data_IF_893117697636
#
_entry.id   IF_893117697636
#
_cell.length_a   1.000
_cell.length_b   1.000
_cell.length_c   1.000
_cell.angle_alpha   90.00
_cell.angle_beta   90.00
_cell.angle_gamma   90.00
#
_symmetry.space_group_name_H-M   'P 1'
#
loop_
_entity.id
_entity.type
_entity.pdbx_description
1 polymer ?
#
# COMPACT_ATOMS: atom_id res chain seq x y z
N UNK A 1 16.86 -3.86 -18.73
CA UNK A 1 16.13 -5.36 -18.64
C UNK A 1 16.71 -6.32 -19.55
N UNK A 2 17.31 -6.48 -20.53
CA UNK A 2 18.01 -7.58 -21.74
C UNK A 2 19.42 -7.59 -20.89
N UNK A 3 19.82 -7.12 -19.41
CA UNK A 3 21.14 -7.61 -18.43
C UNK A 3 20.41 -8.13 -17.54
N UNK A 4 19.20 -8.81 -17.26
CA UNK A 4 18.66 -9.82 -16.20
C UNK A 4 18.56 -10.91 -17.20
N UNK A 5 17.71 -10.65 -18.55
CA UNK A 5 17.56 -11.73 -19.13
C UNK A 5 18.63 -13.19 -19.58
N UNK A 6 19.97 -12.78 -19.33
CA UNK A 6 20.77 -14.16 -19.06
C UNK A 6 20.96 -15.20 -18.19
N UNK A 7 21.00 -16.27 -18.66
CA UNK A 7 20.78 -17.10 -17.90
C UNK A 7 21.73 -17.65 -16.62
N UNK A 8 22.73 -16.68 -16.05
CA UNK A 8 23.35 -16.61 -15.40
C UNK A 8 22.89 -16.78 -13.43
N UNK A 9 22.97 -17.81 -13.22
CA UNK A 9 22.60 -17.25 -11.68
C UNK A 9 22.57 -16.16 -10.14
N UNK A 10 23.84 -15.67 -10.76
CA UNK A 10 24.17 -14.76 -10.03
C UNK A 10 24.50 -13.38 -10.98
N UNK A 11 24.47 -12.61 -10.51
CA UNK A 11 24.89 -11.41 -11.78
C UNK A 11 25.74 -9.99 -10.70
N UNK A 12 26.24 -9.58 -11.07
CA UNK A 12 26.44 -8.16 -11.18
C UNK A 12 26.35 -6.94 -11.66
N UNK A 13 25.74 -5.84 -11.36
CA UNK A 13 24.45 -4.74 -12.28
C UNK A 13 25.30 -3.41 -11.82
N UNK A 14 25.28 -2.87 -12.69
CA UNK A 14 25.91 -1.25 -12.51
C UNK A 14 24.12 -0.97 -12.94
N UNK A 15 23.49 0.03 -11.69
CA UNK A 15 22.36 0.52 -11.83
C UNK A 15 22.36 2.03 -10.83
N UNK A 16 22.27 3.14 -11.97
CA UNK A 16 22.36 4.74 -11.50
C UNK A 16 23.96 4.77 -10.91
N UNK A 17 24.67 4.04 -11.68
CA UNK A 17 26.12 4.22 -10.97
C UNK A 17 26.31 3.22 -9.97
N UNK A 18 25.24 2.62 -9.17
CA UNK A 18 26.03 1.66 -8.06
C UNK A 18 25.83 0.21 -8.60
N UNK A 19 26.56 -0.69 -7.84
CA UNK A 19 27.04 -1.95 -7.91
C UNK A 19 26.30 -2.68 -7.24
N UNK A 20 25.64 -3.65 -7.84
CA UNK A 20 24.63 -4.41 -7.13
C UNK A 20 24.63 -5.69 -7.24
N UNK A 21 25.09 -6.56 -6.26
CA UNK A 21 25.40 -8.21 -6.49
C UNK A 21 24.14 -8.38 -6.42
N UNK A 22 23.02 -9.10 -7.57
CA UNK A 22 22.41 -10.43 -7.98
C UNK A 22 22.59 -11.74 -7.21
N UNK A 23 21.73 -12.34 -6.22
CA UNK A 23 21.99 -14.04 -6.35
C UNK A 23 20.92 -14.94 -6.23
N UNK A 24 20.98 -16.11 -6.49
CA UNK A 24 19.99 -16.92 -6.62
C UNK A 24 19.24 -16.32 -7.36
N UNK A 25 19.35 -16.27 -8.68
CA UNK A 25 18.58 -15.62 -9.65
C UNK A 25 17.40 -16.21 -9.90
N UNK A 26 17.29 -17.76 -9.58
CA UNK A 26 16.54 -18.99 -10.41
C UNK A 26 15.77 -19.25 -9.02
N UNK A 27 16.03 -18.62 -7.89
CA UNK A 27 15.48 -19.12 -6.90
C UNK A 27 13.64 -19.03 -6.98
N UNK A 28 13.03 -19.72 -7.04
CA UNK A 28 11.28 -20.09 -6.67
C UNK A 28 10.80 -18.68 -5.99
N UNK A 29 9.87 -17.67 -6.40
CA UNK A 29 9.27 -17.04 -5.50
C UNK A 29 7.43 -17.43 -5.37
N UNK A 30 7.12 -17.48 -6.95
CA UNK A 30 6.17 -18.03 -6.57
C UNK A 30 5.86 -19.62 -7.55
N UNK A 31 5.19 -20.69 -7.12
CA UNK A 31 5.17 -21.55 -7.45
C UNK A 31 3.87 -21.83 -9.12
N UNK A 32 4.14 -22.07 -9.97
CA UNK A 32 2.81 -22.15 -10.91
C UNK A 32 1.59 -22.54 -9.97
N UNK A 33 0.40 -21.33 -10.34
CA UNK A 33 -0.40 -22.19 -10.16
C UNK A 33 -1.71 -21.73 -10.89
N UNK A 34 -2.47 -22.64 -11.35
CA UNK A 34 -2.92 -23.19 -12.83
C UNK A 34 -2.87 -22.58 -14.10
N UNK A 35 -3.20 -21.58 -14.58
CA UNK A 35 -2.90 -20.79 -16.03
C UNK A 35 -1.49 -19.81 -15.66
N UNK A 36 -0.90 -19.77 -14.36
CA UNK A 36 0.12 -18.53 -14.34
C UNK A 36 1.10 -19.37 -14.16
N UNK A 37 2.26 -19.04 -14.83
CA UNK A 37 3.65 -19.04 -14.71
C UNK A 37 4.29 -19.37 -13.77
N UNK A 38 5.49 -20.12 -13.05
CA UNK A 38 6.37 -20.09 -12.05
C UNK A 38 7.08 -18.24 -12.22
N UNK A 39 7.02 -17.92 -11.01
CA UNK A 39 7.82 -17.16 -11.22
C UNK A 39 9.33 -16.73 -10.15
N UNK A 40 10.50 -16.95 -10.51
CA UNK A 40 11.81 -16.66 -10.24
C UNK A 40 12.19 -15.00 -9.35
N UNK A 41 13.44 -15.07 -8.61
CA UNK A 41 13.61 -14.03 -8.18
C UNK A 41 14.05 -13.38 -9.59
N UNK A 42 14.53 -13.55 -10.32
CA UNK A 42 14.62 -13.37 -11.93
C UNK A 42 13.11 -12.30 -12.40
N UNK A 43 12.14 -13.09 -12.66
CA UNK A 43 10.84 -12.20 -13.12
C UNK A 43 10.35 -11.38 -12.02
N UNK A 44 10.61 -11.54 -10.99
CA UNK A 44 9.90 -10.62 -9.82
C UNK A 44 11.26 -9.03 -9.92
N UNK A 45 12.53 -9.69 -10.13
CA UNK A 45 13.30 -8.10 -10.14
C UNK A 45 12.90 -7.61 -11.52
N UNK A 46 12.53 -8.38 -13.22
CA UNK A 46 12.79 -7.42 -14.28
C UNK A 46 11.09 -6.99 -13.82
N UNK A 47 10.21 -7.28 -13.05
CA UNK A 47 8.84 -6.87 -13.11
C UNK A 47 9.31 -5.33 -12.29
N UNK A 48 9.92 -5.23 -11.07
CA UNK A 48 10.22 -4.13 -10.42
C UNK A 48 11.12 -2.72 -11.35
N UNK A 49 11.89 -3.55 -12.54
CA UNK A 49 12.77 -2.61 -12.80
C UNK A 49 11.90 -2.15 -13.91
N UNK A 50 10.84 -2.94 -14.29
CA UNK A 50 10.04 -2.27 -15.93
C UNK A 50 8.60 -1.38 -15.29
N UNK A 51 8.21 -1.87 -13.75
CA UNK A 51 7.37 -0.99 -13.87
C UNK A 51 7.56 0.43 -12.39
N UNK A 52 8.96 0.19 -12.52
CA UNK A 52 9.80 1.49 -11.66
C UNK A 52 9.34 3.12 -11.79
N UNK A 53 9.28 3.46 -13.48
CA UNK A 53 9.09 4.88 -13.59
C UNK A 53 7.77 5.42 -13.05
N UNK A 54 6.75 4.02 -12.88
CA UNK A 54 5.40 4.57 -12.54
C UNK A 54 5.85 4.37 -10.27
N UNK A 55 6.20 3.14 -10.21
CA UNK A 55 6.48 2.92 -9.06
C UNK A 55 6.82 3.92 -7.95
N UNK A 56 8.31 4.31 -8.22
CA UNK A 56 9.01 5.22 -7.42
C UNK A 56 8.36 6.41 -6.97
N UNK A 57 8.02 6.94 -7.95
CA UNK A 57 6.87 8.46 -7.50
C UNK A 57 6.10 8.28 -6.42
N UNK A 58 5.49 6.99 -5.97
CA UNK A 58 4.78 6.69 -5.07
C UNK A 58 5.54 6.02 -4.02
N UNK A 59 6.72 5.16 -4.18
CA UNK A 59 7.27 4.94 -2.83
C UNK A 59 8.19 6.64 -1.89
N UNK A 60 8.35 7.12 -3.18
CA UNK A 60 9.52 8.40 -2.89
C UNK A 60 9.10 8.93 -1.39
N UNK A 61 9.96 9.31 -0.26
CA UNK A 61 9.97 9.88 0.33
C UNK A 61 9.27 9.38 1.43
N UNK A 62 8.82 8.24 1.47
CA UNK A 62 7.71 7.11 2.32
C UNK A 62 8.54 6.36 3.44
N UNK A 63 8.29 6.45 4.02
CA UNK A 63 8.50 5.07 5.10
C UNK A 63 8.18 3.68 4.39
N UNK A 64 9.22 2.82 4.69
CA UNK A 64 8.90 1.59 3.89
C UNK A 64 8.51 0.51 5.24
N UNK A 65 7.85 -0.87 4.96
CA UNK A 65 7.38 -1.71 6.04
C UNK A 65 7.67 -2.96 4.77
N UNK A 66 8.70 -3.68 5.07
CA UNK A 66 8.89 -4.57 4.79
C UNK A 66 8.54 -5.94 4.49
N UNK A 67 7.88 -7.03 3.62
CA UNK A 67 7.05 -8.18 3.87
C UNK A 67 7.95 -9.36 2.73
N UNK A 68 8.87 -9.95 3.44
CA UNK A 68 10.07 -10.74 2.86
C UNK A 68 9.28 -12.03 2.84
N UNK A 69 10.45 -12.29 2.01
CA UNK A 69 10.04 -14.20 1.80
C UNK A 69 11.22 -14.89 1.31
N UNK A 70 11.90 -14.71 2.14
CA UNK A 70 13.85 -14.93 1.63
C UNK A 70 13.87 -16.88 0.51
N UNK A 71 12.76 -17.31 1.14
CA UNK A 71 12.58 -18.25 0.44
C UNK A 71 11.27 -18.53 -0.41
N UNK A 72 11.09 -17.40 -0.76
CA UNK A 72 9.17 -17.41 -1.87
C UNK A 72 8.33 -17.55 -0.74
N UNK A 73 7.06 -17.31 -1.34
CA UNK A 73 5.88 -17.32 -1.01
C UNK A 73 5.21 -18.59 -0.26
N UNK A 74 6.65 -19.61 -0.06
CA UNK A 74 5.59 -21.08 0.62
C UNK A 74 6.63 -20.77 1.78
N UNK A 75 7.86 -19.94 1.75
CA UNK A 75 8.43 -19.71 3.33
C UNK A 75 8.02 -19.11 4.28
N UNK A 76 8.74 -18.90 5.16
CA UNK A 76 8.70 -17.96 6.59
C UNK A 76 8.65 -16.30 5.88
N UNK A 77 7.60 -15.84 6.48
CA UNK A 77 7.17 -14.49 6.72
C UNK A 77 8.24 -13.57 7.52
N UNK A 78 8.73 -12.74 7.05
CA UNK A 78 9.19 -11.77 7.86
C UNK A 78 8.94 -10.40 7.58
N UNK A 79 8.34 -9.99 8.59
CA UNK A 79 7.39 -8.47 8.84
C UNK A 79 8.52 -7.98 9.27
N UNK A 80 9.08 -6.81 8.64
CA UNK A 80 10.74 -5.34 9.30
C UNK A 80 9.98 -3.77 9.05
N UNK A 81 10.04 -3.62 9.99
CA UNK A 81 9.70 -1.96 9.67
C UNK A 81 10.85 -0.93 9.74
N UNK A 82 11.85 -1.73 10.41
CA UNK A 82 13.15 -0.72 10.52
C UNK A 82 14.43 -2.10 10.62
N UNK A 83 15.49 -0.99 9.99
CA UNK A 83 16.88 -2.15 9.65
C UNK A 83 18.24 -1.40 10.40
N UNK A 84 18.43 -3.05 10.89
CA UNK A 84 19.37 -3.50 12.05
C UNK A 84 20.78 -3.61 11.71
N UNK A 85 20.88 -3.83 10.37
CA UNK A 85 22.37 -4.23 9.80
C UNK A 85 22.52 -3.30 8.77
N UNK A 86 24.05 -3.57 8.14
CA UNK A 86 24.86 -2.78 7.51
C UNK A 86 24.01 -2.82 6.34
N UNK A 87 23.75 -1.65 5.81
CA UNK A 87 22.87 -1.27 4.50
C UNK A 87 24.16 -0.81 3.25
N UNK A 88 23.97 -1.15 2.40
CA UNK A 88 24.35 -0.65 0.81
C UNK A 88 23.98 0.94 0.63
N UNK A 89 25.24 1.72 0.72
CA UNK A 89 25.59 3.40 0.69
C UNK A 89 24.32 3.98 -0.44
N UNK A 90 23.80 3.61 -1.17
CA UNK A 90 22.51 3.72 -1.98
C UNK A 90 21.57 3.94 -1.44
N UNK A 91 21.08 3.19 -0.60
CA UNK A 91 19.89 3.13 0.60
C UNK A 91 20.04 4.19 1.30
N UNK A 92 18.66 5.00 1.38
CA UNK A 92 18.30 5.97 2.28
C UNK A 92 18.39 5.28 3.50
N UNK A 93 17.86 5.78 4.30
CA UNK A 93 17.50 5.96 5.40
C UNK A 93 16.68 7.10 6.69
N UNK A 94 15.83 7.15 7.26
CA UNK A 94 15.67 8.04 8.37
C UNK A 94 15.06 7.66 9.74
N UNK A 95 15.82 8.40 10.58
CA UNK A 95 15.84 7.84 11.99
C UNK A 95 14.54 8.32 12.35
N UNK A 96 14.02 7.38 13.50
CA UNK A 96 12.51 7.59 14.08
C UNK A 96 12.21 7.40 14.86
N UNK A 97 11.97 7.62 16.54
CA UNK A 97 10.91 7.44 17.82
C UNK A 97 10.43 6.67 17.21
N UNK A 98 10.54 5.65 18.24
CA UNK A 98 9.49 4.37 18.20
C UNK A 98 9.16 3.97 19.45
N UNK A 99 7.78 4.04 20.13
CA UNK A 99 7.15 4.12 20.98
C UNK A 99 7.05 2.66 21.42
N UNK A 100 6.96 1.63 21.03
CA UNK A 100 6.91 0.27 21.24
C UNK A 100 8.67 -0.71 21.98
N UNK A 101 9.78 -0.12 21.22
CA UNK A 101 11.22 -0.12 21.73
C UNK A 101 11.32 1.10 22.54
N UNK A 102 11.00 2.26 22.83
CA UNK A 102 10.95 3.70 23.34
C UNK A 102 12.49 4.38 23.14
N UNK A 103 12.76 3.90 21.89
CA UNK A 103 14.33 4.67 21.23
C UNK A 103 14.20 4.44 19.33
N UNK A 104 14.95 5.09 18.82
CA UNK A 104 15.51 5.93 18.02
C UNK A 104 15.77 4.52 16.49
N UNK A 105 14.97 4.37 15.48
CA UNK A 105 15.64 3.16 14.97
C UNK A 105 15.28 3.72 13.43
N UNK A 106 16.40 3.27 12.47
CA UNK A 106 16.47 3.62 11.00
C UNK A 106 15.03 3.20 10.66
N UNK A 107 14.44 3.52 9.36
CA UNK A 107 13.66 2.98 8.54
C UNK A 107 13.71 3.42 7.04
N UNK A 108 13.69 2.45 6.45
CA UNK A 108 14.16 2.50 5.02
C UNK A 108 13.44 3.35 4.30
N UNK A 109 13.91 4.24 2.94
CA UNK A 109 13.19 5.03 2.34
C UNK A 109 13.66 4.10 0.67
N UNK A 110 12.59 4.22 -0.07
CA UNK A 110 12.90 3.48 -1.48
C UNK A 110 12.66 4.76 -2.90
N UNK A 111 14.06 5.44 -3.03
CA UNK A 111 13.71 7.00 -3.47
C UNK A 111 14.75 6.35 -4.85
N UNK A 112 15.19 5.60 -4.94
CA UNK A 112 16.09 5.42 -6.39
C UNK A 112 15.85 4.19 -6.75
N UNK A 113 16.03 3.68 -8.37
CA UNK A 113 15.99 2.15 -8.83
C UNK A 113 17.06 1.24 -8.08
N UNK A 114 18.04 1.47 -7.63
CA UNK A 114 19.00 0.89 -6.88
C UNK A 114 18.37 0.05 -5.87
N UNK A 115 18.10 0.95 -4.75
CA UNK A 115 17.62 0.27 -3.74
C UNK A 115 16.00 -0.29 -3.62
N UNK A 116 15.10 -0.06 -4.68
CA UNK A 116 14.24 -0.98 -5.32
C UNK A 116 14.65 -2.24 -5.87
N UNK A 117 15.79 -2.66 -6.42
CA UNK A 117 16.37 -3.77 -7.01
C UNK A 117 16.84 -4.22 -5.98
N UNK A 118 17.93 -3.74 -5.17
CA UNK A 118 18.36 -4.36 -4.12
C UNK A 118 17.11 -4.76 -2.82
N UNK A 119 15.71 -4.12 -2.40
CA UNK A 119 14.63 -4.48 -1.69
C UNK A 119 14.60 -5.69 -2.61
N UNK A 120 14.00 -6.04 -3.73
CA UNK A 120 13.79 -6.95 -4.46
C UNK A 120 14.68 -8.19 -4.14
N UNK A 121 16.54 -8.19 -4.38
CA UNK A 121 17.39 -8.94 -3.94
C UNK A 121 17.09 -9.82 -2.59
N UNK A 122 16.85 -9.04 -1.67
CA UNK A 122 16.34 -9.38 -0.10
C UNK A 122 15.10 -10.12 -0.21
N UNK A 123 14.27 -9.81 -1.20
CA UNK A 123 12.74 -10.88 -1.14
C UNK A 123 11.88 -10.30 -0.52
N UNK A 124 11.78 -8.88 -0.65
CA UNK A 124 10.61 -7.85 0.04
C UNK A 124 10.06 -8.41 -1.35
N UNK A 125 8.35 -8.78 -0.82
CA UNK A 125 7.98 -9.35 -1.95
C UNK A 125 6.54 -8.18 -1.67
N UNK A 126 6.21 -7.95 -0.86
CA UNK A 126 5.20 -6.79 -0.73
C UNK A 126 5.85 -5.63 -0.03
N UNK A 127 5.82 -3.93 -0.93
CA UNK A 127 6.24 -2.66 -0.59
C UNK A 127 5.37 -1.80 0.15
N UNK A 128 5.13 -1.99 1.36
CA UNK A 128 4.02 -1.17 2.04
C UNK A 128 4.76 0.23 2.57
N UNK A 129 3.40 1.50 2.43
CA UNK A 129 4.18 2.40 2.74
C UNK A 129 3.50 2.97 3.70
N UNK A 130 4.21 4.31 4.10
CA UNK A 130 3.05 5.07 5.20
C UNK A 130 2.48 6.22 4.48
N UNK A 131 1.57 6.59 4.92
CA UNK A 131 0.25 7.91 4.43
C UNK A 131 0.97 8.92 4.14
N UNK A 132 2.55 9.08 5.15
CA UNK A 132 3.48 10.53 4.92
C UNK A 132 4.27 11.01 4.40
N UNK A 133 4.78 11.69 3.83
CA UNK A 133 6.03 11.73 3.25
C UNK A 133 7.22 12.14 4.23
N UNK A 134 8.80 12.49 4.46
CA UNK A 134 9.66 13.16 4.99
C UNK A 134 9.86 14.21 4.77
N UNK A 135 9.78 14.52 3.63
CA UNK A 135 9.40 15.86 2.68
C UNK A 135 8.69 16.52 2.95
N UNK A 136 8.73 17.90 3.34
CA UNK A 136 7.65 19.18 4.08
C UNK A 136 6.99 19.71 3.00
N UNK A 137 7.71 19.76 1.43
CA UNK A 137 7.04 20.34 0.38
C UNK A 137 5.91 19.47 0.15
N UNK A 138 5.10 20.13 -1.02
CA UNK A 138 4.65 21.47 -0.97
C UNK A 138 4.18 22.09 0.45
N UNK A 139 3.54 21.46 0.92
CA UNK A 139 2.23 21.91 1.74
C UNK A 139 2.25 21.46 2.93
N UNK A 140 3.75 21.25 3.84
CA UNK A 140 3.79 21.15 5.21
C UNK A 140 5.11 22.08 5.78
N UNK A 141 5.51 23.00 5.09
CA UNK A 141 6.42 23.88 5.65
C UNK A 141 6.81 24.39 6.95
N UNK A 142 5.72 24.66 7.57
CA UNK A 142 5.93 24.67 9.03
C UNK A 142 6.00 24.12 9.98
N UNK A 143 5.47 22.30 9.57
CA UNK A 143 5.65 21.41 10.45
C UNK A 143 7.17 20.99 10.96
N UNK A 144 7.83 20.51 11.83
CA UNK A 144 8.94 19.99 12.35
C UNK A 144 9.35 18.95 11.69
N UNK A 145 10.60 18.84 11.24
CA UNK A 145 10.92 17.74 10.88
C UNK A 145 11.66 16.38 11.95
N UNK A 146 11.76 16.79 12.78
CA UNK A 146 12.92 16.25 13.82
C UNK A 146 11.73 14.89 14.74
N UNK A 147 11.93 14.03 14.10
CA UNK A 147 11.60 12.47 14.45
C UNK A 147 12.43 11.45 15.29
N UNK A 148 12.56 12.32 15.82
CA UNK A 148 13.48 11.62 17.29
C UNK A 148 14.08 12.10 18.47
N UNK A 149 14.35 11.44 19.21
CA UNK A 149 14.30 11.80 20.81
C UNK A 149 12.96 10.91 21.57
N UNK A 150 11.71 11.38 21.28
CA UNK A 150 10.59 11.63 21.95
C UNK A 150 9.37 11.38 21.50
N UNK A 151 8.53 10.50 21.50
CA UNK A 151 6.90 10.42 21.11
C UNK A 151 6.53 12.09 21.29
N UNK A 152 6.75 12.95 22.10
CA UNK A 152 6.00 14.38 22.12
C UNK A 152 6.80 15.27 20.48
N UNK A 153 8.08 14.81 20.46
CA UNK A 153 8.82 15.05 19.12
C UNK A 153 7.87 14.66 18.05
N UNK A 154 7.88 13.59 17.73
CA UNK A 154 7.12 12.58 16.81
C UNK A 154 5.68 13.07 16.80
N UNK A 155 5.04 12.93 17.61
CA UNK A 155 3.49 13.74 17.41
C UNK A 155 3.79 15.18 16.71
N UNK A 156 4.40 16.03 17.09
CA UNK A 156 4.74 17.36 16.67
C UNK A 156 5.01 17.51 15.37
N UNK A 157 5.42 16.23 14.72
CA UNK A 157 6.52 16.22 13.42
C UNK A 157 5.75 16.40 12.02
N UNK A 158 6.56 16.66 11.11
CA UNK A 158 5.53 16.50 10.09
C UNK A 158 5.41 14.48 10.10
N UNK A 159 5.44 13.52 10.49
CA UNK A 159 5.57 12.60 10.10
C UNK A 159 4.15 12.09 10.95
N UNK A 160 3.72 13.14 11.73
CA UNK A 160 1.78 12.86 12.02
C UNK A 160 0.84 13.40 11.20
N UNK A 161 1.07 14.09 10.43
CA UNK A 161 0.27 14.59 9.30
C UNK A 161 0.12 13.77 7.92
N UNK A 162 -1.01 13.53 7.40
CA UNK A 162 -0.66 12.56 6.65
C UNK A 162 -1.07 12.90 5.21
N UNK A 163 -0.44 12.63 4.33
CA UNK A 163 -1.07 13.20 2.46
C UNK A 163 -2.46 12.55 2.15
N UNK A 164 -2.96 11.39 3.20
CA UNK A 164 -3.92 10.74 2.43
C UNK A 164 -5.05 10.44 3.53
N UNK A 165 -6.26 10.43 3.45
CA UNK A 165 -7.10 10.02 4.66
C UNK A 165 -7.63 8.35 3.21
N UNK A 166 -7.67 7.42 4.23
CA UNK A 166 -7.36 6.45 3.61
C UNK A 166 -8.69 5.36 4.02
N UNK A 167 -9.20 4.60 3.15
CA UNK A 167 -10.35 3.23 3.56
C UNK A 167 -9.34 2.01 3.25
N UNK A 168 -10.05 1.29 4.01
CA UNK A 168 -9.48 -0.09 3.57
C UNK A 168 -11.26 -1.00 3.74
N UNK A 169 -11.13 -1.18 2.73
CA UNK A 169 -12.02 -2.28 2.35
C UNK A 169 -12.46 -4.01 1.97
N UNK A 170 -12.22 -4.77 3.17
CA UNK A 170 -12.53 -6.18 3.06
C UNK A 170 -13.45 -6.72 3.19
N UNK A 171 -13.65 -7.90 2.12
CA UNK A 171 -15.05 -8.86 2.05
C UNK A 171 -14.81 -9.94 3.48
N UNK A 172 -15.51 -9.98 3.80
CA UNK A 172 -15.95 -11.14 5.13
C UNK A 172 -16.80 -12.21 4.67
N UNK A 173 -17.01 -12.65 3.56
CA UNK A 173 -17.56 -13.69 2.68
C UNK A 173 -16.79 -15.03 2.40
N UNK A 174 -16.92 -15.53 3.74
CA UNK A 174 -15.84 -17.16 3.58
C UNK A 174 -16.73 -17.72 3.42
N UNK A 175 -16.24 -19.21 2.92
CA UNK A 175 -16.51 -20.01 2.44
C UNK A 175 -17.02 -20.86 3.65
N UNK A 176 -16.43 -20.71 5.33
CA UNK A 176 -16.26 -21.23 6.41
C UNK A 176 -15.58 -22.31 6.41
N UNK A 177 -14.53 -23.11 4.97
CA UNK A 177 -13.32 -23.91 4.77
C UNK A 177 -11.93 -23.28 5.75
N UNK A 178 -12.18 -21.38 5.91
CA UNK A 178 -10.77 -20.93 6.13
C UNK A 178 -10.80 -21.14 7.52
N UNK A 179 -9.21 -21.43 7.88
CA UNK A 179 -8.63 -21.70 9.34
C UNK A 179 -8.32 -20.48 9.75
N UNK A 180 -8.68 -20.32 11.32
CA UNK A 180 -8.47 -18.83 12.00
C UNK A 180 -7.00 -18.98 11.50
N UNK A 181 -6.56 -17.63 11.36
CA UNK A 181 -5.62 -16.62 11.11
C UNK A 181 -5.02 -17.00 9.67
N UNK A 182 -5.60 -17.92 8.75
CA UNK A 182 -5.70 -17.27 7.22
C UNK A 182 -6.07 -16.34 6.56
N UNK A 183 -4.96 -15.89 5.48
CA UNK A 183 -5.57 -14.71 4.91
C UNK A 183 -6.50 -15.51 3.74
N UNK A 184 -8.14 -14.66 3.40
CA UNK A 184 -9.28 -15.21 2.88
C UNK A 184 -8.06 -15.24 1.34
N UNK A 185 -8.70 -16.04 0.57
CA UNK A 185 -8.74 -16.28 -0.52
C UNK A 185 -9.44 -15.17 -1.20
N UNK A 186 -9.36 -14.89 -2.44
CA UNK A 186 -10.57 -14.00 -3.57
C UNK A 186 -12.08 -14.71 -3.63
N UNK A 187 -12.84 -13.83 -3.00
CA UNK A 187 -13.84 -14.26 -3.10
C UNK A 187 -14.99 -13.60 -4.13
N UNK A 188 -15.20 -14.18 -5.31
CA UNK A 188 -15.94 -13.35 -6.40
C UNK A 188 -16.82 -12.35 -5.96
N UNK A 189 -17.64 -12.95 -5.04
CA UNK A 189 -19.26 -12.19 -4.90
C UNK A 189 -18.95 -11.20 -3.93
N UNK A 190 -17.94 -11.64 -2.48
CA UNK A 190 -17.21 -10.60 -1.55
C UNK A 190 -16.89 -9.54 -2.20
N UNK A 191 -15.80 -9.76 -3.19
CA UNK A 191 -15.50 -8.75 -3.97
C UNK A 191 -16.31 -7.63 -4.82
N UNK A 192 -17.48 -8.16 -5.59
CA UNK A 192 -18.91 -7.51 -6.14
C UNK A 192 -19.35 -6.63 -4.78
N UNK A 193 -19.81 -6.88 -3.16
CA UNK A 193 -20.03 -6.49 -2.46
C UNK A 193 -19.36 -5.57 -2.08
N UNK A 194 -17.69 -5.59 -2.39
CA UNK A 194 -16.97 -4.11 -1.89
C UNK A 194 -16.50 -3.29 -2.85
N UNK A 195 -17.05 -3.65 -3.77
CA UNK A 195 -17.12 -2.88 -5.47
C UNK A 195 -18.25 -1.59 -5.09
N UNK A 196 -19.58 -1.96 -4.73
CA UNK A 196 -20.78 -1.39 -4.11
C UNK A 196 -20.32 -0.81 -3.37
N UNK A 197 -19.93 -1.08 -1.83
CA UNK A 197 -19.49 -0.14 -0.86
C UNK A 197 -18.44 0.48 -1.46
N UNK A 198 -17.94 0.19 -2.07
CA UNK A 198 -16.74 1.31 -2.78
C UNK A 198 -17.35 2.66 -3.55
N UNK A 199 -18.83 2.11 -4.42
CA UNK A 199 -19.27 3.20 -4.92
C UNK A 199 -20.57 3.67 -3.75
N UNK A 200 -20.67 3.71 -2.18
CA UNK A 200 -21.41 4.22 -1.57
C UNK A 200 -20.48 5.16 -1.11
N UNK A 201 -18.85 4.82 -1.02
CA UNK A 201 -18.04 5.91 -0.42
C UNK A 201 -18.01 6.98 -1.81
N UNK A 202 -18.18 6.73 -2.99
CA UNK A 202 -18.07 7.47 -4.33
C UNK A 202 -18.71 8.35 -4.19
N UNK A 203 -20.33 8.25 -4.12
CA UNK A 203 -21.22 9.07 -3.92
C UNK A 203 -21.08 9.94 -2.81
N UNK A 204 -20.49 9.81 -1.80
CA UNK A 204 -20.80 10.43 -0.49
C UNK A 204 -19.76 11.72 -1.28
N UNK A 205 -18.12 11.28 -1.42
CA UNK A 205 -17.18 12.02 -1.59
C UNK A 205 -17.71 12.84 -2.74
N UNK A 206 -18.36 12.43 -3.64
CA UNK A 206 -18.63 13.61 -4.89
C UNK A 206 -20.13 14.56 -3.86
N UNK A 207 -21.02 14.17 -3.27
CA UNK A 207 -21.24 15.31 -2.35
C UNK A 207 -20.88 15.67 -1.84
N UNK A 208 -19.49 15.56 -1.29
CA UNK A 208 -18.62 16.33 -0.57
C UNK A 208 -17.36 17.41 -1.39
N UNK A 209 -18.02 16.98 -2.78
CA UNK A 209 -16.74 17.43 -3.46
C UNK A 209 -14.98 17.18 -3.38
N UNK A 210 -15.03 16.00 -2.63
CA UNK A 210 -13.73 15.25 -1.97
C UNK A 210 -13.51 14.40 -3.85
N UNK A 211 -12.38 14.32 -4.17
CA UNK A 211 -11.22 13.38 -5.33
C UNK A 211 -11.65 12.31 -4.72
N UNK A 212 -11.92 11.21 -4.56
CA UNK A 212 -11.63 10.03 -3.91
C UNK A 212 -11.08 8.84 -5.31
N UNK A 213 -9.57 8.36 -5.15
CA UNK A 213 -8.99 7.63 -6.04
C UNK A 213 -9.01 6.18 -5.51
N UNK A 214 -8.85 5.38 -6.34
CA UNK A 214 -9.65 3.61 -6.29
C UNK A 214 -8.50 2.44 -6.45
N UNK A 215 -7.88 1.68 -5.49
CA UNK A 215 -7.72 0.82 -5.87
C UNK A 215 -7.62 -1.00 -5.43
N UNK A 216 -6.83 -1.56 -5.75
CA UNK A 216 -6.96 -3.26 -5.58
C UNK A 216 -6.39 -2.98 -4.70
N UNK A 217 -6.81 -3.94 -3.53
CA UNK A 217 -5.40 -4.41 -2.59
C UNK A 217 -4.54 -5.05 -2.87
N UNK A 218 -4.65 -5.87 -4.12
CA UNK A 218 -4.06 -7.26 -4.46
C UNK A 218 -4.14 -8.18 -4.07
N UNK A 219 -5.40 -8.16 -3.17
CA UNK A 219 -5.96 -9.83 -2.52
C UNK A 219 -7.37 -9.61 -2.85
N UNK A 220 -8.12 -9.41 -1.62
CA UNK A 220 -9.64 -9.68 -1.58
C UNK A 220 -10.06 -8.34 -1.49
N UNK A 221 -9.80 -6.65 -1.71
CA UNK A 221 -10.79 -5.97 -1.41
C UNK A 221 -9.49 -5.08 -2.26
N UNK A 222 -10.68 -3.34 -1.69
CA UNK A 222 -10.27 -2.39 -2.21
C UNK A 222 -9.61 -1.55 -1.42
N UNK A 223 -9.09 -0.80 -1.74
CA UNK A 223 -8.27 0.73 -0.86
C UNK A 223 -8.85 1.98 -1.46
N UNK A 224 -9.49 2.81 -0.51
CA UNK A 224 -10.01 4.16 -1.42
C UNK A 224 -9.08 5.15 -0.58
N UNK A 225 -8.33 5.93 -1.61
CA UNK A 225 -7.39 7.21 -0.61
C UNK A 225 -8.32 8.82 -1.62
N UNK A 226 -8.08 9.40 -0.36
CA UNK A 226 -8.74 10.84 -0.52
C UNK A 226 -7.26 12.26 -0.34
N UNK A 227 -6.26 12.32 -1.31
CA UNK A 227 -5.59 12.94 -1.19
C UNK A 227 -6.04 14.80 0.06
N UNK A 228 -4.91 14.59 1.03
CA UNK A 228 -5.48 15.68 1.38
C UNK A 228 -4.04 16.64 1.71
N UNK A 229 -4.14 17.92 2.25
CA UNK A 229 -3.30 19.08 2.76
C UNK A 229 -2.54 18.61 4.92
N UNK A 230 -1.44 18.32 4.28
CA UNK A 230 -0.63 17.93 5.59
C UNK A 230 -0.96 19.19 6.92
N UNK A 231 -2.24 19.15 7.06
CA UNK A 231 -2.42 20.32 8.35
C UNK A 231 -3.76 19.87 9.38
N UNK A 232 -3.89 19.24 9.21
CA UNK A 232 -4.30 17.68 10.41
C UNK A 232 -3.67 17.01 10.86
N UNK A 233 -3.66 16.68 12.02
CA UNK A 233 -3.01 15.10 12.43
C UNK A 233 -3.97 13.63 12.15
N UNK A 234 -3.02 12.56 12.16
CA UNK A 234 -3.58 11.21 12.14
C UNK A 234 -4.60 11.34 12.90
N UNK A 235 -4.99 11.54 14.33
CA UNK A 235 -5.70 11.71 14.93
C UNK A 235 -7.50 11.99 14.50
N UNK A 236 -7.39 13.30 14.08
CA UNK A 236 -8.20 14.06 13.35
C UNK A 236 -8.57 13.41 12.16
N UNK A 237 -7.56 12.77 11.40
CA UNK A 237 -8.04 12.20 9.82
C UNK A 237 -8.50 11.07 10.00
N UNK A 238 -8.44 10.04 11.54
CA UNK A 238 -9.24 9.11 11.76
C UNK A 238 -10.50 9.11 12.27
N UNK A 239 -10.95 10.21 13.35
CA UNK A 239 -12.19 11.10 13.50
C UNK A 239 -13.03 11.20 12.43
N UNK A 240 -12.60 11.62 11.49
CA UNK A 240 -13.36 11.90 9.97
C UNK A 240 -13.57 10.79 9.31
N UNK A 241 -12.54 10.28 9.36
CA UNK A 241 -12.78 8.94 8.06
C UNK A 241 -13.73 7.56 9.50
N UNK A 242 -14.00 7.31 10.28
CA UNK A 242 -14.95 6.65 11.43
C UNK A 242 -16.04 7.49 10.81
N UNK A 243 -16.41 8.82 11.49
CA UNK A 243 -17.52 9.33 10.77
C UNK A 243 -18.01 9.61 9.82
N UNK A 244 -17.66 9.02 8.93
CA UNK A 244 -17.44 8.76 7.34
C UNK A 244 -17.67 7.04 7.21
N UNK A 245 -17.03 6.45 7.57
CA UNK A 245 -17.58 4.93 7.79
C UNK A 245 -18.88 4.56 8.99
N UNK A 246 -19.17 5.58 9.81
CA UNK A 246 -20.49 4.96 10.91
C UNK A 246 -21.82 5.62 9.45
N UNK A 247 -21.83 6.80 9.00
CA UNK A 247 -22.76 7.24 7.82
C UNK A 247 -23.10 6.07 6.91
N UNK A 248 -22.04 5.58 6.48
CA UNK A 248 -22.48 4.49 5.44
C UNK A 248 -22.38 3.43 5.89
N UNK A 249 -22.17 3.03 7.25
CA UNK A 249 -22.99 1.94 8.19
C UNK A 249 -24.22 1.69 8.33
N UNK A 250 -24.87 3.28 8.90
CA UNK A 250 -26.13 3.89 9.33
C UNK A 250 -26.72 3.49 7.79
N UNK A 251 -26.55 3.97 6.65
CA UNK A 251 -27.20 3.83 5.29
C UNK A 251 -27.20 2.42 5.19
N UNK A 252 -26.19 1.27 5.49
CA UNK A 252 -26.18 0.28 4.82
C UNK A 252 -25.65 -1.10 6.26
N UNK A 253 -26.96 -1.27 7.36
CA UNK A 253 -26.14 -2.18 8.11
C UNK A 253 -25.81 -3.80 8.00
N UNK A 254 -26.93 -3.78 7.18
CA UNK A 254 -26.92 -5.68 6.25
C UNK A 254 -25.89 -5.29 5.68
N UNK A 255 -24.90 -4.45 4.82
CA UNK A 255 -24.14 -4.94 3.94
C UNK A 255 -22.52 -4.33 4.29
N UNK A 256 -21.97 -3.77 5.47
CA UNK A 256 -21.29 -3.41 5.94
C UNK A 256 -21.08 -3.49 7.76
N UNK A 257 -19.81 -3.40 7.68
CA UNK A 257 -19.57 -3.79 9.30
C UNK A 257 -17.97 -2.69 9.37
N UNK A 258 -18.35 -1.94 10.62
CA UNK A 258 -16.98 -1.27 11.53
C UNK A 258 -16.26 -1.91 12.78
N UNK A 259 -17.16 -3.38 13.35
CA UNK A 259 -16.46 -4.44 14.50
C UNK A 259 -15.28 -5.24 13.80
N UNK A 260 -14.81 -4.78 15.15
CA UNK A 260 -13.40 -5.54 14.56
C UNK A 260 -13.59 -6.93 14.69
N UNK A 261 -14.58 -7.70 15.60
CA UNK A 261 -14.95 -8.80 15.90
C UNK A 261 -15.37 -9.45 14.79
N UNK A 262 -14.33 -10.72 14.31
CA UNK A 262 -14.29 -11.52 12.82
C UNK A 262 -15.76 -12.19 12.67
N UNK A 263 -16.49 -13.16 13.82
CA UNK A 263 -17.86 -13.33 13.87
C UNK A 263 -19.00 -11.71 13.79
N UNK A 264 -18.57 -10.95 13.84
CA UNK A 264 -19.14 -10.38 13.24
C UNK A 264 -19.39 -9.75 12.25
N UNK A 265 -18.36 -10.10 11.50
CA UNK A 265 -18.17 -9.28 9.86
C UNK A 265 -18.46 -10.46 9.12
N UNK A 266 -18.89 -11.62 9.11
CA UNK A 266 -19.35 -12.51 7.99
C UNK A 266 -20.99 -12.20 7.23
N UNK A 267 -20.61 -12.31 6.07
CA UNK A 267 -21.32 -12.03 5.08
C UNK A 267 -21.25 -10.40 5.07
N UNK A 268 -20.58 -9.31 5.56
CA UNK A 268 -20.76 -8.16 5.50
C UNK A 268 -19.12 -7.41 4.47
N UNK A 269 -18.72 -6.62 4.35
CA UNK A 269 -17.91 -5.82 4.11
C UNK A 269 -17.05 -4.83 5.11
N UNK A 270 -16.05 -5.27 5.50
CA UNK A 270 -15.70 -4.06 6.71
C UNK A 270 -14.77 -3.05 6.58
N UNK A 271 -15.27 -1.98 7.22
CA UNK A 271 -14.61 -0.90 6.75
C UNK A 271 -13.52 -0.39 7.75
N UNK A 272 -12.04 -0.49 7.23
CA UNK A 272 -11.41 -0.30 8.36
C UNK A 272 -10.77 1.19 8.01
N UNK A 273 -11.56 1.93 8.88
CA UNK A 273 -11.02 3.80 9.24
C UNK A 273 -9.80 3.48 9.97
N UNK A 274 -9.15 2.67 10.76
CA UNK A 274 -8.18 2.47 11.81
C UNK A 274 -6.72 2.65 10.74
N UNK A 275 -6.82 2.51 9.47
CA UNK A 275 -5.29 2.66 8.80
C UNK A 275 -4.84 3.97 8.97
N UNK A 276 -5.83 4.90 9.14
CA UNK A 276 -5.61 6.20 9.63
C UNK A 276 -4.60 6.66 10.42
N UNK A 277 -3.64 6.60 10.80
CA UNK A 277 -2.69 6.29 12.09
C UNK A 277 -0.72 5.95 11.87
N UNK A 278 -0.43 6.96 12.49
CA UNK A 278 1.17 7.07 12.22
C UNK A 278 1.53 5.87 11.83
N UNK A 279 1.75 4.79 12.87
CA UNK A 279 2.14 3.54 12.60
C UNK A 279 1.92 2.44 11.39
N UNK A 280 0.72 2.87 10.56
CA UNK A 280 0.00 1.86 9.80
C UNK A 280 0.66 2.25 8.28
N UNK A 281 0.88 1.41 7.69
CA UNK A 281 1.21 1.11 6.49
C UNK A 281 0.10 0.35 5.25
N UNK A 282 -0.02 0.89 4.35
CA UNK A 282 -0.93 -0.68 3.76
C UNK A 282 0.42 -0.33 1.87
N UNK A 283 -0.23 -1.22 1.43
CA UNK A 283 0.50 -2.13 0.06
C UNK A 283 0.50 -1.12 -0.80
N UNK A 284 1.80 -0.46 -1.20
CA UNK A 284 2.13 0.56 -2.09
C UNK A 284 1.21 0.29 -3.42
N UNK A 285 1.04 1.43 -4.30
CA UNK A 285 0.74 1.29 -5.45
C UNK A 285 1.65 0.52 -6.58
N UNK A 286 1.35 -0.58 -7.66
CA UNK A 286 2.17 -1.27 -7.72
C UNK A 286 3.01 -1.91 -7.40
N UNK A 287 2.64 -2.21 -6.03
CA UNK A 287 3.40 -3.55 -5.20
C UNK A 287 3.04 -5.00 -5.46
N UNK A 288 2.92 -6.08 -5.68
CA UNK A 288 2.86 -7.14 -5.89
C UNK A 288 2.63 -7.62 -4.30
N UNK A 289 2.03 -8.87 -4.32
CA UNK A 289 1.21 -9.10 -3.01
C UNK A 289 1.54 -10.76 -3.07
N UNK A 290 1.59 -11.27 -2.10
CA UNK A 290 1.90 -12.76 -1.75
C UNK A 290 0.72 -13.25 -1.55
N UNK A 291 -0.16 -13.51 -2.80
CA UNK A 291 -1.35 -14.36 -3.74
C UNK A 291 -0.32 -14.98 -4.32
N UNK A 292 -1.72 -17.05 -4.65
CA UNK A 292 -0.82 -17.13 -5.40
C UNK A 292 -0.94 -17.17 -7.01
N UNK A 293 -1.38 -15.99 -7.24
CA UNK A 293 -1.35 -15.23 -8.95
C UNK A 293 -0.99 -14.05 -9.00
N UNK A 294 0.58 -13.60 -7.99
CA UNK A 294 1.38 -13.11 -7.61
C UNK A 294 0.60 -12.00 -8.36
N UNK A 295 -0.76 -11.42 -7.43
CA UNK A 295 -1.25 -10.20 -7.83
C UNK A 295 -0.83 -8.79 -7.36
N UNK A 296 -1.19 -7.87 -8.08
CA UNK A 296 -0.85 -6.34 -7.80
C UNK A 296 -1.70 -5.64 -7.88
N UNK A 297 -1.10 -4.61 -6.39
CA UNK A 297 -2.13 -3.39 -6.07
C UNK A 297 -2.32 -2.30 -6.82
N UNK A 298 -3.36 -2.51 -7.23
CA UNK A 298 -3.55 -1.95 -8.86
C UNK A 298 -4.66 -0.86 -8.81
N UNK A 299 -4.27 0.70 -9.34
CA UNK A 299 -4.92 1.59 -9.22
C UNK A 299 -6.16 1.20 -10.48
N UNK A 300 -7.61 1.90 -9.66
CA UNK A 300 -8.39 1.87 -11.24
C UNK A 300 -9.38 2.93 -11.44
N UNK A 301 -9.66 3.22 -12.43
CA UNK A 301 -11.18 3.78 -12.90
C UNK A 301 -11.96 3.81 -11.93
N UNK A 302 -13.05 4.58 -11.87
CA UNK A 302 -14.57 4.13 -11.15
C UNK A 302 -15.01 3.16 -12.25
N UNK A 303 -15.40 3.68 -13.20
CA UNK A 303 -15.54 2.97 -14.26
C UNK A 303 -15.21 1.58 -14.51
N UNK A 304 -14.06 0.60 -14.07
CA UNK A 304 -13.30 -0.58 -14.11
C UNK A 304 -14.19 -1.27 -12.97
N UNK A 305 -14.20 -0.73 -11.84
CA UNK A 305 -14.74 -1.29 -10.45
C UNK A 305 -15.57 -3.18 -11.02
N UNK A 306 -16.85 -2.84 -11.70
CA UNK A 306 -17.64 -3.74 -12.02
C UNK A 306 -17.05 -4.89 -12.76
N UNK A 307 -15.97 -4.33 -13.52
CA UNK A 307 -15.62 -5.52 -14.68
C UNK A 307 -14.62 -6.31 -14.70
N UNK A 308 -13.68 -6.21 -12.94
CA UNK A 308 -12.73 -6.49 -12.83
C UNK A 308 -12.37 -7.49 -11.58
N UNK A 309 -11.43 -7.96 -11.72
CA UNK A 309 -10.98 -8.90 -10.33
C UNK A 309 -9.63 -8.43 -10.02
N UNK A 310 -8.72 -8.57 -8.72
CA UNK A 310 -7.77 -8.31 -8.24
C UNK A 310 -6.57 -9.16 -8.97
N UNK A 311 -7.34 -10.10 -9.16
CA UNK A 311 -6.31 -10.98 -9.79
C UNK A 311 -6.32 -10.81 -11.34
N UNK A 312 -6.42 -10.25 -11.98
CA UNK A 312 -6.39 -10.08 -13.44
C UNK A 312 -5.41 -8.72 -13.81
N UNK A 313 -4.56 -8.08 -12.60
CA UNK A 313 -3.85 -7.66 -12.07
C UNK A 313 -2.28 -8.46 -11.86
N UNK A 314 -1.73 -8.31 -12.59
CA UNK A 314 -0.17 -9.82 -11.64
C UNK A 314 0.82 -9.11 -12.09
N UNK A 315 1.77 -9.72 -11.73
CA UNK A 315 3.57 -9.16 -12.01
C UNK A 315 3.82 -9.15 -13.56
N UNK A 316 3.13 -10.50 -14.35
CA UNK A 316 2.90 -10.59 -15.81
C UNK A 316 2.14 -9.85 -16.76
N UNK A 317 1.17 -9.50 -16.43
CA UNK A 317 -0.12 -8.29 -16.76
C UNK A 317 -0.16 -7.01 -16.79
N UNK A 318 0.60 -7.05 -15.16
CA UNK A 318 0.62 -5.03 -15.08
C UNK A 318 1.56 -3.92 -16.36
N UNK A 319 2.43 -4.55 -15.88
CA UNK A 319 3.50 -3.84 -17.21
C UNK A 319 2.91 -3.38 -18.59
N UNK A 320 1.87 -4.94 -18.92
CA UNK A 320 1.27 -4.13 -20.55
C UNK A 320 0.21 -3.27 -20.05
N UNK A 321 -0.65 -3.15 -18.49
CA UNK A 321 -1.49 -1.86 -18.74
C UNK A 321 -0.82 -0.60 -18.72
N UNK A 322 0.28 -0.54 -17.61
CA UNK A 322 0.69 0.54 -17.47
C UNK A 322 1.27 1.39 -19.03
N UNK A 323 1.65 0.19 -19.71
CA UNK A 323 2.29 1.07 -21.31
C UNK A 323 0.98 1.71 -22.14
N UNK A 324 -0.61 1.19 -21.98
CA UNK A 324 -1.32 1.18 -22.78
C UNK A 324 -2.18 2.72 -21.89
N UNK A 325 -2.00 2.04 -20.29
CA UNK A 325 -3.15 3.53 -19.69
C UNK A 325 -2.14 4.50 -18.86
N UNK A 326 -0.88 4.05 -18.65
CA UNK A 326 -0.24 5.10 -17.37
C UNK A 326 -0.48 4.97 -16.18
N UNK A 327 -0.43 5.67 -15.21
CA UNK A 327 -0.64 6.07 -13.92
C UNK A 327 -1.82 6.73 -13.68
N UNK A 328 -2.39 6.10 -13.35
CA UNK A 328 -3.99 6.51 -13.42
C UNK A 328 -4.16 7.46 -11.91
N UNK A 329 -3.04 7.38 -11.33
CA UNK A 329 -2.63 7.84 -9.57
C UNK A 329 -1.57 8.80 -9.92
N UNK A 330 -1.05 9.42 -11.23
CA UNK A 330 0.39 10.13 -11.56
C UNK A 330 0.30 11.33 -10.70
N UNK A 331 -0.74 12.20 -10.34
CA UNK A 331 -1.19 13.53 -10.08
C UNK A 331 -2.09 13.82 -8.78
N UNK A 332 -2.19 12.60 -8.31
CA UNK A 332 -2.94 12.17 -6.83
C UNK A 332 -2.39 13.27 -5.71
N UNK A 333 -1.05 13.62 -5.85
CA UNK A 333 -0.64 14.26 -4.52
C UNK A 333 -0.85 16.32 -4.90
N UNK A 334 -1.19 16.42 -6.13
CA UNK A 334 -1.71 17.38 -7.07
C UNK A 334 -3.39 17.77 -6.68
N UNK A 335 -3.99 16.90 -6.28
CA UNK A 335 -5.31 17.13 -6.31
C UNK A 335 -5.62 16.65 -4.36
N UNK A 336 -4.92 17.52 -3.91
CA UNK A 336 -5.14 17.82 -2.63
C UNK A 336 -6.30 18.33 -1.59
N UNK A 337 -7.03 18.14 -1.13
CA UNK A 337 -8.45 18.70 0.29
C UNK A 337 -7.79 19.44 1.52
N UNK A 338 -8.43 20.28 1.64
CA UNK A 338 -8.03 21.10 3.06
C UNK A 338 -9.20 20.45 3.68
N UNK A 339 -8.74 19.48 4.69
CA UNK A 339 -10.14 19.15 5.20
C UNK A 339 -10.41 19.61 7.00
N UNK A 340 -9.35 20.55 7.41
CA UNK A 340 -9.91 21.23 8.16
C UNK A 340 -10.86 22.42 8.06
N UNK A 341 -10.88 22.45 7.09
CA UNK A 341 -12.47 23.86 6.41
C UNK A 341 -13.59 22.92 5.84
N UNK A 342 -13.63 21.57 5.62
CA UNK A 342 -14.41 20.54 5.18
C UNK A 342 -15.33 20.53 7.04
N UNK A 343 -14.74 19.79 7.83
CA UNK A 343 -15.02 19.92 9.24
C UNK A 343 -16.17 20.38 9.52
N UNK A 344 -16.40 21.55 9.37
CA UNK A 344 -17.37 22.58 9.74
C UNK A 344 -19.05 22.42 9.29
N UNK A 345 -18.13 21.33 7.96
CA UNK A 345 -19.49 21.41 6.90
C UNK A 345 -20.08 19.49 7.09
N UNK A 346 -18.96 19.06 7.74
CA UNK A 346 -19.12 17.64 7.47
C UNK A 346 -20.38 17.24 8.61
N UNK A 347 -20.12 18.01 9.78
CA UNK A 347 -21.35 18.20 10.80
C UNK A 347 -22.75 18.71 10.24
N UNK A 348 -22.97 18.99 9.14
CA UNK A 348 -24.08 19.08 8.82
C UNK A 348 -24.60 18.32 7.61
N UNK A 349 -23.68 17.89 6.91
CA UNK A 349 -24.41 16.42 6.04
C UNK A 349 -23.94 15.30 6.35
N UNK A 350 -23.41 14.79 7.03
CA UNK A 350 -23.42 13.40 7.87
C UNK A 350 -23.98 13.67 9.65
#
# INVERSE_FOLDING_TARGET
>A
MSQLDNENENLQLIVEGNKINFSSLNKLYWPGYASHATITKRHYLCYLASVSPWLLPHLHDRLITLIRFPQGIQGQKFFQKHWGDNLPNFVETVRVFTEHENKDLDFLLCNNLSTLLWLGQIADLELHTAHTRINALPDAKNLPTKFTGSIENLEKSLLNYPDFMVFDLDPYLYSGAEKKGDEPELHRKGFKETCRAAFWFKELFDQLSLNAFVKTSGKTGLHIYVPIKRNIDYDKVREISQTICKHILAKHPTKVTTDWSVSKREGKVFLDHNMNARSKSLASIFSPRVSKEAAVSTPLGWDELEKIYPTDFTIETLPLRLKEKGDLWADILSRKHDLASLFSSLSTII
#
